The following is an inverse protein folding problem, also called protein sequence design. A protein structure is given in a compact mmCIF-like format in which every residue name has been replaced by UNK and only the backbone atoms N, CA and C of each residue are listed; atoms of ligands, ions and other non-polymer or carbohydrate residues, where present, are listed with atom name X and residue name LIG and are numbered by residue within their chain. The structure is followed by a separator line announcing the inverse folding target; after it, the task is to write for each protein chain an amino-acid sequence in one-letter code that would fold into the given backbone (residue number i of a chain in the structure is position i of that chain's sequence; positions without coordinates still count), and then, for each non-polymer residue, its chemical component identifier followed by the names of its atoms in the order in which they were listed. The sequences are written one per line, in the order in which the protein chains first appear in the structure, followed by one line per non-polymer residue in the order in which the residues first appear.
data_IF_668363263229
#
_entry.id   IF_668363263229
#
_cell.length_a   1.000
_cell.length_b   1.000
_cell.length_c   1.000
_cell.angle_alpha   90.00
_cell.angle_beta   90.00
_cell.angle_gamma   90.00
#
_symmetry.space_group_name_H-M   'P 1'
#
loop_
_entity.id
_entity.type
_entity.pdbx_description
1 polymer ?
#
# COMPACT_ATOMS: atom_id res chain seq x y z
N UNK A 1 8.94 14.95 -0.72
CA UNK A 1 9.75 13.79 0.58
C UNK A 1 11.15 13.05 0.53
N UNK A 2 11.68 12.86 1.42
CA UNK A 2 12.56 11.45 1.52
C UNK A 2 12.64 10.37 1.44
N UNK A 3 12.99 9.65 0.78
CA UNK A 3 12.68 7.63 0.58
C UNK A 3 12.64 7.37 2.23
N UNK A 4 11.31 7.09 2.47
CA UNK A 4 11.09 6.99 4.09
C UNK A 4 9.88 5.81 3.74
N UNK A 5 9.66 4.84 4.52
CA UNK A 5 8.24 3.95 4.51
C UNK A 5 8.68 3.70 6.47
N UNK A 6 7.10 4.03 6.85
CA UNK A 6 6.76 3.74 8.35
C UNK A 6 6.46 2.12 8.86
N UNK A 7 5.89 1.35 7.64
CA UNK A 7 5.44 -0.16 8.23
C UNK A 7 6.25 -0.81 6.90
N UNK A 8 7.40 -1.31 6.89
CA UNK A 8 7.74 -2.27 5.60
C UNK A 8 7.50 -3.54 5.98
N UNK A 9 7.10 -4.76 5.19
CA UNK A 9 7.14 -5.95 5.04
C UNK A 9 7.96 -6.67 3.96
N UNK A 10 8.74 -7.08 4.08
CA UNK A 10 9.61 -7.43 3.16
C UNK A 10 10.74 -7.93 2.88
N UNK A 11 11.74 -8.26 1.61
CA UNK A 11 12.93 -8.49 1.74
C UNK A 11 13.42 -9.26 0.38
N UNK A 12 14.31 -9.69 0.14
CA UNK A 12 15.13 -10.41 -1.00
C UNK A 12 14.51 -11.35 -0.72
N UNK A 13 13.99 -12.53 0.01
CA UNK A 13 13.04 -13.46 0.11
C UNK A 13 11.84 -13.22 0.37
N UNK A 14 10.99 -13.62 -0.58
CA UNK A 14 9.01 -13.58 -0.26
C UNK A 14 9.27 -13.78 1.57
N UNK A 15 8.04 -13.06 1.78
CA UNK A 15 7.41 -13.09 2.73
C UNK A 15 5.85 -13.25 2.89
N UNK A 16 5.49 -14.49 3.63
CA UNK A 16 4.26 -14.81 3.84
C UNK A 16 2.96 -14.27 4.55
N UNK A 17 1.87 -14.20 4.68
CA UNK A 17 0.72 -13.80 5.49
C UNK A 17 0.73 -12.89 6.30
N UNK A 18 1.12 -11.94 5.91
CA UNK A 18 1.69 -10.35 6.97
C UNK A 18 0.74 -9.98 6.78
N UNK A 19 -0.29 -9.49 8.40
CA UNK A 19 -1.19 -8.44 8.61
C UNK A 19 -0.39 -7.38 9.07
N UNK A 20 -1.25 -6.19 8.74
CA UNK A 20 -0.79 -4.77 9.48
C UNK A 20 -2.43 -4.44 9.53
N UNK A 21 -2.62 -4.12 10.78
CA UNK A 21 -4.04 -3.70 11.13
C UNK A 21 -4.36 -2.68 12.00
N UNK A 22 -5.24 -1.77 12.03
CA UNK A 22 -6.27 -0.84 13.10
C UNK A 22 -4.70 0.17 13.23
N UNK A 23 -3.94 0.49 12.41
CA UNK A 23 -2.59 1.46 12.22
C UNK A 23 -3.32 2.86 11.62
N UNK A 24 -2.83 4.35 12.70
CA UNK A 24 -3.09 5.30 11.89
C UNK A 24 -1.27 5.89 11.60
N UNK A 25 -1.37 6.24 10.01
CA UNK A 25 0.13 6.57 9.91
C UNK A 25 0.04 7.84 9.15
N UNK A 26 0.99 9.11 9.13
CA UNK A 26 0.57 9.94 8.83
C UNK A 26 2.16 10.84 8.39
N UNK A 27 2.13 11.21 7.32
CA UNK A 27 3.43 12.05 7.04
C UNK A 27 4.82 11.57 6.42
N UNK A 28 5.03 10.02 5.92
CA UNK A 28 5.41 9.69 5.39
C UNK A 28 5.77 9.21 3.48
N UNK A 29 6.78 9.20 2.94
CA UNK A 29 6.62 8.64 1.50
C UNK A 29 5.77 7.72 1.72
N UNK A 30 6.44 6.13 2.05
CA UNK A 30 5.65 5.30 2.10
C UNK A 30 4.43 5.10 3.27
N UNK A 31 3.45 5.34 3.39
CA UNK A 31 2.48 4.63 5.05
C UNK A 31 2.85 3.15 4.69
N UNK A 32 2.25 2.05 3.75
CA UNK A 32 2.74 0.67 4.31
C UNK A 32 3.30 -0.23 2.91
N UNK A 33 4.94 -0.23 3.21
CA UNK A 33 5.14 -1.02 1.78
C UNK A 33 5.27 -2.23 1.69
N UNK A 34 4.51 -2.93 1.30
CA UNK A 34 4.82 -4.64 0.71
C UNK A 34 5.45 -4.85 -0.42
N UNK A 35 6.96 -5.22 0.20
CA UNK A 35 7.75 -5.87 -1.24
C UNK A 35 7.91 -7.36 -0.95
N UNK A 36 7.85 -8.34 -2.51
CA UNK A 36 8.27 -9.22 -1.83
C UNK A 36 7.06 -10.30 -0.93
N UNK A 37 5.84 -9.92 -0.70
CA UNK A 37 5.25 -10.44 0.07
C UNK A 37 3.81 -11.35 -0.42
N UNK A 38 3.63 -12.76 -0.36
CA UNK A 38 2.44 -13.15 -0.71
C UNK A 38 1.06 -13.41 0.72
N UNK A 39 0.21 -13.06 0.25
CA UNK A 39 -0.99 -13.41 1.42
C UNK A 39 -0.81 -12.00 1.97
N UNK A 40 -0.85 -10.64 1.32
CA UNK A 40 -0.59 -9.87 3.07
C UNK A 40 -1.92 -9.40 2.85
N UNK A 41 -2.15 -8.67 4.14
CA UNK A 41 -3.24 -8.16 4.47
C UNK A 41 -3.20 -6.68 5.39
N UNK A 42 -3.36 -5.14 4.44
CA UNK A 42 -3.36 -4.36 4.98
C UNK A 42 -5.13 -3.90 5.77
N UNK A 43 -5.71 -4.20 7.07
CA UNK A 43 -6.81 -3.39 7.04
C UNK A 43 -7.38 -2.76 8.18
N UNK A 44 -8.19 -1.91 8.54
CA UNK A 44 -8.59 -0.43 8.83
C UNK A 44 -7.41 0.27 9.47
N UNK A 45 -7.05 0.95 8.42
CA UNK A 45 -6.18 1.86 8.12
C UNK A 45 -6.41 2.92 7.72
N UNK A 46 -5.79 3.93 8.60
CA UNK A 46 -5.62 5.49 8.40
C UNK A 46 -4.64 6.16 7.72
N UNK A 47 -4.34 6.47 6.29
CA UNK A 47 -2.90 6.83 5.98
C UNK A 47 -2.77 8.26 5.28
N UNK A 48 -2.51 9.21 6.22
CA UNK A 48 -3.05 10.49 5.74
C UNK A 48 -1.35 10.75 5.73
N UNK A 49 -1.90 11.86 4.24
CA UNK A 49 -1.00 13.00 4.01
C UNK A 49 0.37 11.98 3.75
N UNK A 50 0.32 10.91 3.10
CA UNK A 50 1.44 10.77 2.32
C UNK A 50 1.63 10.16 1.26
N UNK A 51 2.71 10.13 0.33
CA UNK A 51 2.92 10.46 -0.73
C UNK A 51 2.23 8.80 -1.29
N UNK A 52 2.60 8.11 -0.56
CA UNK A 52 1.58 6.80 -1.03
C UNK A 52 0.86 6.15 -0.20
N UNK A 53 -0.37 5.76 -0.17
CA UNK A 53 -1.08 5.62 1.05
C UNK A 53 -0.72 3.59 1.49
N UNK A 54 -0.80 2.88 0.09
CA UNK A 54 -0.23 2.01 0.38
C UNK A 54 0.45 1.17 -1.21
N UNK A 55 1.85 1.28 -0.75
CA UNK A 55 2.60 0.44 -2.20
C UNK A 55 2.92 -1.00 -1.91
N UNK A 56 2.82 -1.89 -2.75
CA UNK A 56 2.59 -2.92 -3.08
C UNK A 56 3.60 -3.02 -4.38
N UNK A 57 4.68 -3.73 -4.10
CA UNK A 57 5.97 -4.26 -5.06
C UNK A 57 6.00 -5.75 -5.15
N UNK A 58 6.36 -6.25 -6.49
CA UNK A 58 6.38 -7.72 -6.63
C UNK A 58 5.96 -8.44 -5.73
N UNK A 59 4.79 -8.91 -5.42
CA UNK A 59 3.45 -9.67 -4.84
C UNK A 59 2.69 -10.03 -5.17
N UNK A 60 2.44 -11.52 -4.68
CA UNK A 60 0.84 -12.25 -4.95
C UNK A 60 0.29 -12.10 -4.12
N UNK A 61 -1.36 -11.55 -4.00
CA UNK A 61 -2.45 -11.56 -3.36
C UNK A 61 -2.59 -10.85 -2.18
N UNK A 62 -2.19 -9.34 -2.56
CA UNK A 62 -2.73 -8.30 -0.99
C UNK A 62 -4.10 -8.07 -1.45
N UNK A 63 -4.65 -8.30 -0.40
CA UNK A 63 -5.73 -7.83 0.06
C UNK A 63 -5.98 -6.30 1.13
N UNK A 64 -6.32 -5.58 0.70
CA UNK A 64 -7.05 -4.07 1.39
C UNK A 64 -8.69 -3.77 1.50
N UNK A 65 -8.62 -3.80 3.34
CA UNK A 65 -9.90 -3.44 3.31
C UNK A 65 -10.33 -2.50 4.03
N UNK A 66 -10.89 -1.98 4.00
CA UNK A 66 -11.52 -0.40 5.11
C UNK A 66 -9.91 -0.02 5.20
N UNK A 67 -8.98 0.61 4.25
CA UNK A 67 -8.15 1.19 3.80
C UNK A 67 -8.57 3.22 3.59
N UNK A 68 -8.09 3.56 4.60
CA UNK A 68 -8.99 5.23 4.18
C UNK A 68 -7.59 5.98 3.93
N UNK A 69 -6.81 6.32 2.53
CA UNK A 69 -6.16 7.12 2.16
C UNK A 69 -6.27 8.62 1.68
N UNK A 70 -6.01 9.89 2.37
CA UNK A 70 -6.23 10.69 2.13
C UNK A 70 -4.86 12.02 1.99
N UNK A 71 -4.97 12.69 1.07
CA UNK A 71 -3.95 14.10 0.70
C UNK A 71 -2.70 13.37 0.14
N UNK A 72 -2.37 13.94 -0.83
CA UNK A 72 -0.84 13.61 -1.81
C UNK A 72 -1.06 12.74 -2.61
N UNK A 73 -0.10 12.12 -3.48
CA UNK A 73 -0.06 11.70 -4.91
C UNK A 73 -0.99 10.20 -4.95
N UNK A 74 -0.44 9.06 -4.07
CA UNK A 74 -1.00 8.07 -4.84
C UNK A 74 -1.62 7.54 -3.15
N UNK A 75 -2.97 6.48 -3.76
CA UNK A 75 -3.79 6.50 -2.61
C UNK A 75 -3.24 5.02 -2.43
N UNK A 76 -3.24 4.27 -3.43
CA UNK A 76 -2.54 2.58 -3.26
C UNK A 76 -1.71 2.74 -4.97
N UNK A 77 -0.90 2.00 -4.53
CA UNK A 77 0.37 1.77 -5.98
C UNK A 77 0.68 0.66 -6.10
N UNK A 78 0.16 -0.24 -7.08
CA UNK A 78 0.17 -1.73 -7.44
C UNK A 78 1.38 -1.83 -8.42
N UNK A 79 2.42 -2.06 -8.08
CA UNK A 79 3.72 -2.84 -9.01
C UNK A 79 3.80 -4.22 -8.89
N UNK A 80 3.62 -5.46 -9.99
CA UNK A 80 3.73 -6.16 -10.28
C UNK A 80 3.08 -7.44 -9.42
N UNK A 81 1.37 -7.19 -9.11
CA UNK A 81 0.72 -8.06 -8.01
C UNK A 81 -0.72 -7.82 -8.16
N UNK A 82 -1.10 -8.73 -8.05
CA UNK A 82 -2.63 -9.01 -7.72
C UNK A 82 -3.49 -7.78 -6.18
N UNK A 83 -3.70 -6.98 -6.22
CA UNK A 83 -4.37 -6.56 -5.17
C UNK A 83 -6.39 -6.60 -5.47
N UNK A 84 -6.73 -6.55 -4.50
CA UNK A 84 -7.98 -6.65 -4.30
C UNK A 84 -7.90 -5.77 -3.46
N UNK A 85 -9.13 -4.95 -3.26
CA UNK A 85 -9.54 -3.58 -2.71
C UNK A 85 -10.97 -3.38 -1.95
N UNK A 86 -11.65 -3.68 -0.99
CA UNK A 86 -12.83 -3.78 -0.72
C UNK A 86 -13.13 -2.60 0.81
N UNK A 87 -14.25 -1.80 0.60
CA UNK A 87 -14.62 -1.27 1.66
C UNK A 87 -13.88 -0.25 1.84
N UNK A 88 -12.86 0.36 1.45
CA UNK A 88 -12.10 1.35 0.80
C UNK A 88 -12.09 3.05 0.46
N UNK A 89 -11.42 3.60 1.16
CA UNK A 89 -11.81 5.05 0.38
C UNK A 89 -10.17 6.00 0.09
N UNK A 90 -10.07 6.57 -0.55
CA UNK A 90 -9.23 7.26 -1.36
C UNK A 90 -9.61 8.95 -1.85
N UNK A 91 -9.47 9.89 -1.44
CA UNK A 91 -9.81 10.80 -1.46
C UNK A 91 -8.54 12.03 -1.24
N UNK A 92 -8.88 13.23 -2.49
CA UNK A 92 -7.88 14.16 -2.17
C UNK A 92 -6.71 14.00 -2.23
N UNK A 93 -6.16 13.05 -3.24
CA UNK A 93 -4.64 12.85 -4.07
C UNK A 93 -4.98 13.17 -4.84
N UNK A 94 -3.23 13.44 -5.57
CA UNK A 94 -2.75 14.39 -6.91
C UNK A 94 -3.23 13.52 -8.25
N UNK A 95 -2.55 12.22 -7.90
CA UNK A 95 -3.11 10.98 -8.92
C UNK A 95 -4.22 10.02 -8.11
N UNK A 96 -5.19 9.77 -9.63
CA UNK A 96 -5.63 8.14 -9.63
C UNK A 96 -5.22 7.88 -8.12
N UNK A 97 -6.90 7.48 -7.56
CA UNK A 97 -6.57 6.99 -6.19
C UNK A 97 -6.22 5.11 -6.11
N UNK A 98 -6.05 4.62 -7.00
CA UNK A 98 -5.11 3.39 -7.92
C UNK A 98 -4.38 3.37 -8.62
N UNK A 99 -3.26 3.89 -8.20
CA UNK A 99 -2.34 2.76 -10.20
C UNK A 99 -1.64 1.69 -10.13
N UNK A 100 -1.85 1.22 -11.19
CA UNK A 100 -1.85 -0.87 -11.23
C UNK A 100 -0.38 -0.64 -12.60
N UNK A 101 0.86 -0.91 -12.45
CA UNK A 101 1.98 -1.06 -12.99
C UNK A 101 1.88 -2.52 -13.60
N UNK A 102 2.10 -2.78 -14.88
CA UNK A 102 2.58 -4.47 -14.92
C UNK A 102 3.81 -4.06 -15.72
N UNK A 103 5.07 -4.66 -14.92
CA UNK A 103 6.57 -5.05 -16.27
C UNK A 103 5.97 -5.77 -16.57
N UNK A 104 5.90 -5.66 -18.18
CA UNK A 104 6.17 -6.94 -19.16
C UNK A 104 7.61 -7.28 -19.20
N UNK A 105 7.33 -8.82 -19.02
CA UNK A 105 8.35 -9.60 -19.02
C UNK A 105 9.45 -9.32 -20.28
#
# INVERSE_FOLDING_TARGET
MSDTTAIRAGGDEQVTNVTVENVRVKEWNRAVYFANVDGGVVRNADVTGNSFGVFVDGNSNVTLENVTSRRYFVGVYAADGNVSIRESSFSGNETNAIVRESVGD
#
